data_IF_544406864740
#
_entry.id   IF_544406864740
#
_cell.length_a   1.000
_cell.length_b   1.000
_cell.length_c   1.000
_cell.angle_alpha   90.00
_cell.angle_beta   90.00
_cell.angle_gamma   90.00
#
_symmetry.space_group_name_H-M   'P 1'
#
loop_
_entity.id
_entity.type
_entity.pdbx_description
1 polymer ?
#
# COMPACT_ATOMS: atom_id res chain seq x y z
N UNK A 1 14.38 2.97 -55.94
CA UNK A 1 15.38 1.97 -55.67
C UNK A 1 14.93 1.50 -54.29
N UNK A 2 13.98 0.68 -54.11
CA UNK A 2 13.74 0.37 -52.74
C UNK A 2 14.07 -0.40 -52.14
N UNK A 3 14.92 -0.29 -50.98
CA UNK A 3 15.18 -1.08 -49.96
C UNK A 3 14.27 -1.18 -48.89
N UNK A 4 13.41 -2.89 -48.81
CA UNK A 4 12.65 -3.19 -48.15
C UNK A 4 13.56 -3.77 -46.89
N UNK A 5 14.22 -3.72 -45.98
CA UNK A 5 14.43 -4.17 -44.48
C UNK A 5 12.94 -4.94 -43.78
N UNK A 6 13.10 -6.02 -44.01
CA UNK A 6 12.64 -7.25 -43.58
C UNK A 6 13.22 -7.33 -42.18
N UNK A 7 13.22 -6.99 -40.48
CA UNK A 7 13.71 -7.29 -39.65
C UNK A 7 12.58 -8.25 -38.93
N UNK A 8 12.70 -9.70 -39.36
CA UNK A 8 11.80 -10.68 -38.39
C UNK A 8 13.05 -11.13 -37.64
N UNK A 9 12.48 -10.17 -36.64
CA UNK A 9 13.08 -11.06 -35.14
C UNK A 9 12.10 -11.50 -34.01
N UNK A 10 12.35 -12.97 -34.14
CA UNK A 10 11.67 -13.73 -33.31
C UNK A 10 12.26 -14.03 -32.22
N UNK A 11 11.87 -12.88 -31.08
CA UNK A 11 12.60 -13.19 -29.51
C UNK A 11 11.56 -13.77 -28.95
N UNK A 12 11.15 -15.15 -29.66
CA UNK A 12 10.91 -16.32 -28.45
C UNK A 12 11.94 -16.61 -27.62
N UNK A 13 11.45 -15.67 -25.90
CA UNK A 13 12.54 -15.65 -25.06
C UNK A 13 11.48 -17.04 -24.71
N UNK A 14 12.34 -18.25 -24.36
CA UNK A 14 11.72 -18.92 -23.50
C UNK A 14 11.15 -18.97 -22.27
N UNK A 15 10.30 -18.05 -22.33
CA UNK A 15 9.49 -18.38 -20.88
C UNK A 15 9.87 -19.55 -20.05
N UNK A 16 10.34 -19.80 -18.95
CA UNK A 16 10.45 -20.46 -17.80
C UNK A 16 9.38 -21.36 -17.41
N UNK A 17 8.57 -22.43 -17.71
CA UNK A 17 7.33 -22.54 -17.21
C UNK A 17 7.41 -22.10 -15.25
N UNK A 18 7.15 -21.67 -14.95
CA UNK A 18 7.01 -21.56 -13.37
C UNK A 18 6.17 -23.04 -12.75
N UNK A 19 7.43 -23.51 -11.61
CA UNK A 19 6.47 -24.51 -11.19
C UNK A 19 4.98 -24.19 -10.68
N UNK A 20 4.04 -25.47 -10.81
CA UNK A 20 2.57 -25.10 -10.08
C UNK A 20 2.63 -24.39 -8.73
N UNK A 21 1.89 -23.34 -8.60
CA UNK A 21 1.82 -22.64 -7.56
C UNK A 21 0.69 -23.40 -6.03
N UNK A 22 0.06 -24.54 -7.25
CA UNK A 22 -0.53 -25.35 -5.91
C UNK A 22 -0.18 -26.49 -5.58
N UNK A 23 0.04 -26.97 -4.45
CA UNK A 23 0.38 -28.51 -4.05
C UNK A 23 -0.76 -29.66 -4.08
N UNK A 24 -0.06 -30.38 -4.27
CA UNK A 24 -1.13 -31.78 -3.61
C UNK A 24 -3.11 -31.19 -3.34
N UNK A 25 -2.76 -30.74 -2.10
CA UNK A 25 -3.64 -30.81 -1.17
C UNK A 25 -4.63 -29.49 -2.08
N UNK A 26 -3.88 -28.42 -2.36
CA UNK A 26 -4.52 -27.49 -3.24
C UNK A 26 -5.22 -27.73 -4.42
N UNK A 27 -4.43 -28.89 -5.58
CA UNK A 27 -5.26 -29.33 -6.49
C UNK A 27 -6.08 -30.39 -6.26
N UNK A 28 -6.15 -31.08 -4.77
CA UNK A 28 -6.89 -32.01 -4.56
C UNK A 28 -8.39 -31.42 -4.12
N UNK A 29 -8.29 -30.08 -4.01
CA UNK A 29 -9.36 -29.31 -3.57
C UNK A 29 -10.06 -27.71 -4.51
N UNK A 30 -9.50 -28.37 -5.75
CA UNK A 30 -9.73 -27.76 -7.05
C UNK A 30 -9.78 -28.56 -8.38
N UNK A 31 -10.79 -28.70 -9.29
CA UNK A 31 -10.52 -28.91 -10.42
C UNK A 31 -10.08 -28.30 -11.51
N UNK A 32 -10.05 -28.91 -12.81
CA UNK A 32 -9.26 -28.56 -14.06
C UNK A 32 -9.20 -26.70 -14.18
N UNK A 33 -10.42 -26.42 -14.37
CA UNK A 33 -10.58 -25.18 -14.70
C UNK A 33 -10.17 -23.97 -13.66
N UNK A 34 -10.09 -24.45 -12.50
CA UNK A 34 -9.83 -23.83 -11.02
C UNK A 34 -8.49 -23.76 -11.13
N UNK A 35 -7.84 -24.70 -11.71
CA UNK A 35 -6.50 -24.88 -11.33
C UNK A 35 -5.77 -24.23 -12.48
N UNK A 36 -6.34 -24.10 -13.66
CA UNK A 36 -5.96 -23.42 -14.88
C UNK A 36 -6.03 -22.04 -14.74
N UNK A 37 -6.99 -21.55 -14.01
CA UNK A 37 -7.19 -20.24 -13.95
C UNK A 37 -6.31 -19.94 -12.64
N UNK A 38 -5.89 -20.24 -11.48
CA UNK A 38 -5.20 -19.87 -10.39
C UNK A 38 -3.67 -19.80 -11.07
N UNK A 39 -3.58 -20.85 -11.99
CA UNK A 39 -2.24 -21.15 -12.36
C UNK A 39 -1.87 -19.71 -13.35
N UNK A 40 -2.81 -19.76 -14.26
CA UNK A 40 -2.85 -18.68 -15.23
C UNK A 40 -2.47 -16.70 -14.66
N UNK A 41 -3.68 -17.23 -13.72
CA UNK A 41 -3.30 -15.41 -12.72
C UNK A 41 -1.88 -15.38 -12.36
N UNK A 42 -1.46 -16.55 -11.54
CA UNK A 42 0.20 -16.67 -10.96
C UNK A 42 1.07 -15.91 -11.79
N UNK A 43 0.95 -16.62 -13.33
CA UNK A 43 2.11 -16.27 -14.18
C UNK A 43 1.99 -15.19 -14.52
N UNK A 44 0.57 -14.19 -14.57
CA UNK A 44 0.64 -13.40 -15.14
C UNK A 44 0.92 -12.22 -14.27
N UNK A 45 0.97 -12.60 -12.96
CA UNK A 45 1.53 -11.96 -11.58
C UNK A 45 2.70 -11.95 -11.52
N UNK A 46 3.30 -12.86 -11.75
CA UNK A 46 4.85 -12.83 -11.94
C UNK A 46 5.61 -12.55 -12.81
N UNK A 47 5.13 -12.57 -14.02
CA UNK A 47 5.72 -11.87 -15.16
C UNK A 47 5.82 -10.20 -14.97
N UNK A 48 5.49 -9.48 -13.98
CA UNK A 48 5.37 -8.11 -13.11
C UNK A 48 6.51 -8.22 -12.08
N UNK A 49 7.10 -9.35 -11.87
CA UNK A 49 8.20 -9.30 -10.43
C UNK A 49 9.17 -9.18 -11.52
N UNK A 50 10.17 -8.50 -10.77
CA UNK A 50 11.65 -8.28 -11.29
C UNK A 50 12.61 -9.27 -11.02
N UNK A 51 12.36 -10.10 -9.88
CA UNK A 51 13.11 -11.44 -9.96
C UNK A 51 12.74 -12.19 -8.87
N UNK A 52 13.07 -13.86 -8.44
CA UNK A 52 12.95 -14.45 -6.93
C UNK A 52 13.72 -13.44 -5.72
N UNK A 53 12.99 -12.89 -4.92
CA UNK A 53 12.96 -11.90 -3.85
C UNK A 53 14.16 -12.89 -2.83
N UNK A 54 14.05 -14.46 -2.77
CA UNK A 54 14.74 -15.25 -1.97
C UNK A 54 15.94 -15.22 -2.60
N UNK A 55 16.49 -15.46 -3.42
CA UNK A 55 17.78 -15.41 -4.51
C UNK A 55 18.12 -14.22 -4.24
N UNK A 56 17.61 -13.07 -4.48
CA UNK A 56 18.15 -11.33 -4.95
C UNK A 56 18.68 -10.83 -3.51
N UNK A 57 20.20 -10.84 -4.01
CA UNK A 57 20.98 -9.74 -2.42
C UNK A 57 20.60 -8.70 -1.88
N UNK A 58 19.59 -7.87 -2.73
CA UNK A 58 19.07 -7.04 -2.24
C UNK A 58 18.57 -6.99 -0.94
N UNK A 59 17.50 -7.79 -1.04
CA UNK A 59 16.53 -8.25 0.38
C UNK A 59 17.37 -9.05 1.68
N UNK A 60 18.07 -9.79 1.47
CA UNK A 60 18.89 -10.67 2.33
C UNK A 60 19.39 -9.49 3.22
N UNK A 61 19.59 -9.45 4.51
CA UNK A 61 19.70 -8.68 6.16
C UNK A 61 21.36 -9.36 5.62
N UNK A 62 22.27 -8.27 6.23
CA UNK A 62 22.92 -8.56 6.00
C UNK A 62 23.86 -9.11 7.80
N UNK A 63 24.98 -9.88 7.91
CA UNK A 63 24.38 -10.66 8.90
C UNK A 63 25.31 -9.41 10.23
N UNK A 64 26.00 -8.45 9.98
CA UNK A 64 26.53 -8.20 10.90
C UNK A 64 25.63 -6.67 11.33
N UNK A 65 23.96 -7.12 11.68
CA UNK A 65 23.31 -6.01 11.38
C UNK A 65 22.82 -5.54 13.10
N UNK A 66 23.64 -6.39 14.05
CA UNK A 66 23.74 -5.81 16.00
C UNK A 66 24.17 -4.70 15.91
N UNK A 67 23.34 -3.92 16.56
CA UNK A 67 23.50 -2.89 17.06
C UNK A 67 23.00 -1.91 15.71
N UNK A 68 22.54 -2.04 14.58
CA UNK A 68 21.67 -0.82 13.82
C UNK A 68 20.36 -0.76 14.20
N UNK A 69 20.19 0.45 14.58
CA UNK A 69 19.05 1.56 14.58
C UNK A 69 18.10 1.83 13.96
N UNK A 70 16.57 2.20 14.10
CA UNK A 70 15.65 2.53 13.36
C UNK A 70 16.32 3.49 12.35
N UNK A 71 16.07 3.65 11.31
CA UNK A 71 16.32 4.72 10.10
C UNK A 71 17.70 4.82 9.70
N UNK A 72 18.35 3.64 9.83
CA UNK A 72 19.79 3.42 9.61
C UNK A 72 19.65 1.98 8.33
N UNK A 73 20.31 2.93 7.15
CA UNK A 73 20.28 2.26 5.65
C UNK A 73 21.39 0.57 6.27
N UNK A 74 20.98 -0.37 5.83
CA UNK A 74 21.56 -1.88 5.40
C UNK A 74 21.80 -1.50 4.14
N UNK A 75 21.47 -0.95 3.12
CA UNK A 75 22.19 -1.77 1.65
C UNK A 75 21.43 -0.28 1.34
N UNK A 76 21.79 0.28 0.16
CA UNK A 76 21.58 1.64 -0.59
C UNK A 76 21.56 1.21 -2.41
N UNK A 77 20.64 1.23 -3.02
CA UNK A 77 20.92 0.63 -4.14
C UNK A 77 20.48 1.61 -5.71
N UNK A 78 21.37 2.33 -6.45
CA UNK A 78 20.98 3.30 -7.55
C UNK A 78 20.47 2.41 -8.57
N UNK A 79 19.62 2.64 -8.66
CA UNK A 79 19.12 1.67 -10.23
C UNK A 79 20.06 2.16 -11.15
N UNK A 80 20.86 1.38 -11.83
CA UNK A 80 21.47 2.12 -13.11
C UNK A 80 20.48 2.11 -14.46
N UNK A 81 20.77 3.35 -15.28
CA UNK A 81 19.79 3.37 -16.68
C UNK A 81 19.21 2.06 -17.11
N UNK A 82 20.36 1.59 -17.74
CA UNK A 82 20.27 0.35 -18.09
C UNK A 82 19.19 -0.32 -17.64
N UNK A 83 19.60 -0.85 -16.40
CA UNK A 83 18.36 -1.70 -15.35
C UNK A 83 16.87 -0.95 -16.04
N UNK A 84 17.18 -0.11 -15.69
CA UNK A 84 15.97 0.36 -15.48
C UNK A 84 15.15 0.46 -16.92
N UNK A 85 15.88 0.75 -17.75
CA UNK A 85 15.28 -0.13 -19.33
C UNK A 85 15.03 -1.54 -19.68
N UNK A 86 15.35 -2.27 -18.54
CA UNK A 86 15.63 -3.52 -19.37
C UNK A 86 14.57 -4.62 -18.08
N UNK A 87 14.66 -3.78 -16.94
CA UNK A 87 13.59 -4.32 -15.60
C UNK A 87 12.34 -4.05 -15.64
N UNK A 88 12.30 -2.47 -15.01
CA UNK A 88 11.60 -1.81 -14.55
C UNK A 88 10.70 -0.94 -15.90
N UNK A 89 9.08 -0.56 -15.59
CA UNK A 89 8.09 0.27 -16.54
C UNK A 89 8.00 1.39 -15.70
N UNK A 90 9.14 2.18 -16.02
CA UNK A 90 8.86 3.87 -15.12
C UNK A 90 8.62 4.61 -16.25
N UNK A 91 8.26 5.77 -15.95
CA UNK A 91 8.01 6.86 -16.68
C UNK A 91 9.93 7.21 -17.08
N UNK A 92 10.18 7.65 -18.13
CA UNK A 92 11.59 7.79 -18.98
C UNK A 92 12.20 9.02 -17.95
N UNK A 93 11.23 9.81 -17.89
CA UNK A 93 12.26 11.08 -16.80
C UNK A 93 12.61 10.64 -15.45
N UNK A 94 11.85 9.97 -14.74
CA UNK A 94 12.30 9.16 -13.34
C UNK A 94 13.26 8.45 -13.28
N UNK A 95 14.46 8.92 -11.97
CA UNK A 95 15.12 7.67 -11.43
C UNK A 95 15.28 7.09 -10.03
N UNK A 96 15.26 5.57 -9.88
CA UNK A 96 15.13 4.57 -9.24
C UNK A 96 16.20 4.61 -7.99
N UNK A 97 15.74 4.46 -6.71
CA UNK A 97 16.93 3.79 -5.77
C UNK A 97 15.97 3.20 -5.07
N UNK A 98 16.93 1.94 -4.40
CA UNK A 98 16.18 1.38 -3.49
C UNK A 98 16.77 1.16 -2.18
N UNK A 99 16.07 0.92 -1.28
CA UNK A 99 16.87 0.90 0.29
C UNK A 99 16.28 -0.49 0.68
N UNK A 100 17.65 -1.06 1.78
CA UNK A 100 16.75 -2.08 2.65
C UNK A 100 17.36 -0.65 3.77
N UNK A 101 16.85 -1.03 5.06
CA UNK A 101 16.89 -0.34 5.98
C UNK A 101 16.40 -0.73 7.11
N UNK A 102 16.76 -0.33 8.80
CA UNK A 102 15.62 -0.54 9.69
C UNK A 102 14.60 0.55 9.65
N UNK A 103 13.95 -0.77 10.13
CA UNK A 103 12.76 0.27 10.92
C UNK A 103 12.28 -0.40 12.26
N UNK A 104 11.06 -0.53 13.23
CA UNK A 104 10.57 -1.09 14.26
C UNK A 104 9.58 -2.05 14.18
N UNK A 105 9.74 -2.55 15.46
CA UNK A 105 8.38 -3.60 15.72
C UNK A 105 7.54 -2.72 16.25
N UNK A 106 6.47 -2.91 16.71
CA UNK A 106 5.53 -2.25 17.66
C UNK A 106 6.23 -2.23 19.33
N UNK A 107 6.75 -2.49 19.16
CA UNK A 107 7.62 -3.39 20.90
C UNK A 107 8.67 -2.24 20.57
N UNK A 108 9.14 -1.16 19.62
CA UNK A 108 10.04 -1.00 19.18
C UNK A 108 11.03 -1.00 19.16
N UNK A 109 11.56 -2.68 18.43
CA UNK A 109 12.77 -3.28 18.16
C UNK A 109 13.04 -3.31 16.96
N UNK A 110 14.41 -2.66 16.60
CA UNK A 110 14.70 -2.55 15.45
C UNK A 110 14.37 -4.02 14.46
N UNK A 111 13.35 -4.10 13.47
CA UNK A 111 13.56 -5.10 12.48
C UNK A 111 13.85 -4.81 10.92
N UNK A 112 13.98 -5.48 9.84
CA UNK A 112 14.36 -4.45 8.38
C UNK A 112 13.38 -4.63 7.98
N UNK A 113 13.21 -3.50 7.04
CA UNK A 113 12.07 -3.02 5.44
C UNK A 113 12.77 -2.26 4.52
N UNK A 114 12.12 -2.67 3.45
CA UNK A 114 12.52 -2.38 1.93
C UNK A 114 11.97 -1.17 1.57
N UNK A 115 12.29 -0.46 0.51
CA UNK A 115 11.38 0.62 0.28
C UNK A 115 12.26 1.48 -0.98
N UNK A 116 11.47 2.04 -2.01
CA UNK A 116 11.83 2.75 -3.00
C UNK A 116 11.67 3.93 -3.09
N UNK A 117 12.72 4.93 -3.99
CA UNK A 117 12.80 6.22 -3.93
C UNK A 117 12.85 6.71 -5.23
N UNK A 118 11.96 7.49 -6.10
CA UNK A 118 11.91 7.99 -7.46
C UNK A 118 12.49 9.76 -7.19
N UNK A 119 12.97 9.58 -7.75
CA UNK A 119 13.52 11.34 -8.29
C UNK A 119 12.65 12.01 -9.52
N UNK A 120 12.18 13.29 -9.88
CA UNK A 120 11.98 13.66 -10.78
C UNK A 120 13.49 14.55 -11.66
N UNK A 121 12.74 14.69 -12.98
CA UNK A 121 14.03 15.10 -14.00
C UNK A 121 14.36 16.46 -13.34
N UNK A 122 13.54 16.99 -13.12
CA UNK A 122 13.67 18.83 -12.70
C UNK A 122 13.12 18.86 -11.24
N UNK A 123 13.53 20.22 -10.96
CA UNK A 123 12.94 20.60 -9.28
C UNK A 123 11.67 21.86 -9.84
N UNK A 124 10.63 21.83 -10.26
CA UNK A 124 10.02 23.30 -10.51
C UNK A 124 9.44 24.28 -9.85
N UNK A 125 10.20 23.96 -7.96
CA UNK A 125 9.39 24.60 -6.86
C UNK A 125 10.67 25.35 -6.54
N UNK A 126 11.95 24.80 -7.39
CA UNK A 126 13.19 25.65 -7.26
C UNK A 126 12.91 27.01 -7.20
N UNK A 127 13.51 28.21 -6.46
CA UNK A 127 13.56 29.53 -6.47
C UNK A 127 14.98 30.29 -6.75
N UNK A 128 14.57 30.96 -7.71
CA UNK A 128 16.48 31.61 -8.04
C UNK A 128 17.02 31.92 -6.89
N UNK A 129 16.28 32.61 -6.29
CA UNK A 129 16.52 33.71 -4.55
C UNK A 129 16.50 33.03 -3.82
N UNK A 130 15.81 31.89 -3.37
CA UNK A 130 15.79 31.06 -2.44
C UNK A 130 16.72 30.23 -1.62
N UNK A 131 16.48 30.15 -0.44
CA UNK A 131 17.04 28.83 0.47
C UNK A 131 17.54 27.66 -0.24
N UNK A 132 19.28 27.41 0.22
CA UNK A 132 19.20 25.86 0.07
C UNK A 132 18.05 25.13 0.49
N UNK A 133 17.38 25.34 1.73
CA UNK A 133 16.37 24.35 1.91
C UNK A 133 15.12 24.67 1.00
N UNK A 134 14.39 25.64 0.66
CA UNK A 134 13.46 25.75 -0.44
C UNK A 134 13.95 25.36 -1.88
N UNK A 135 14.97 24.53 -2.36
CA UNK A 135 15.73 24.51 -3.74
C UNK A 135 15.83 22.75 -3.43
N UNK A 136 15.64 22.25 -1.65
CA UNK A 136 15.58 20.71 -2.13
C UNK A 136 14.07 20.75 -2.90
N UNK A 137 13.67 18.75 -3.19
CA UNK A 137 12.82 18.42 -3.32
C UNK A 137 11.65 18.11 -2.23
N UNK A 138 10.46 18.47 -2.60
CA UNK A 138 9.47 18.50 -1.44
C UNK A 138 9.29 16.83 -1.82
N UNK A 139 8.71 16.18 -0.51
CA UNK A 139 8.87 14.71 -0.43
C UNK A 139 7.17 14.07 0.42
N UNK A 140 7.29 13.93 -0.97
CA UNK A 140 5.82 12.71 -0.57
C UNK A 140 6.29 11.08 -0.18
N UNK A 141 5.93 11.17 0.68
CA UNK A 141 5.64 9.28 1.14
C UNK A 141 4.38 8.76 0.88
N UNK A 142 4.59 7.82 -0.34
CA UNK A 142 3.44 7.26 -0.98
C UNK A 142 3.50 5.35 -0.14
N UNK A 143 2.73 6.02 0.03
CA UNK A 143 1.89 4.56 1.00
C UNK A 143 0.67 3.61 -0.09
N UNK A 144 1.45 2.27 -0.45
CA UNK A 144 0.51 1.65 -1.43
C UNK A 144 -0.83 0.27 -0.68
N UNK A 145 -1.70 -0.18 -1.33
CA UNK A 145 -2.48 0.02 -0.88
C UNK A 145 -2.70 -1.87 -1.12
N UNK A 146 -3.30 -3.30 -0.68
CA UNK A 146 -2.65 -4.06 -0.66
C UNK A 146 -2.29 -5.24 -1.81
N UNK A 147 -0.74 -5.31 -1.54
CA UNK A 147 0.08 -6.40 -2.52
C UNK A 147 -0.32 -7.62 -2.55
N UNK A 148 -0.53 -7.95 -1.49
CA UNK A 148 -0.91 -9.23 -1.03
C UNK A 148 0.31 -9.56 0.48
N UNK A 149 -0.15 -10.57 1.07
CA UNK A 149 1.11 -11.02 2.11
C UNK A 149 2.02 -11.42 2.17
N UNK A 150 2.35 -12.08 0.64
CA UNK A 150 3.74 -12.59 0.73
C UNK A 150 4.88 -11.78 0.13
N UNK A 151 6.26 -12.34 0.81
CA UNK A 151 7.36 -11.31 0.44
C UNK A 151 7.72 -10.28 -0.96
N UNK A 152 7.07 -11.63 -1.97
CA UNK A 152 7.57 -11.51 -3.81
C UNK A 152 5.97 -10.59 -3.31
N UNK A 153 5.29 -9.94 -3.18
CA UNK A 153 4.42 -9.08 -3.18
C UNK A 153 5.12 -7.53 -2.89
N UNK A 154 6.19 -7.45 -2.94
CA UNK A 154 7.20 -6.04 -2.04
C UNK A 154 7.05 -5.28 -3.38
N UNK A 155 6.57 -3.89 -3.74
CA UNK A 155 6.10 -2.88 -4.89
C UNK A 155 7.49 -2.83 -5.39
N UNK A 156 8.95 -2.65 -4.32
CA UNK A 156 10.31 -2.66 -4.46
C UNK A 156 10.45 -4.24 -6.15
N UNK A 157 9.63 -5.38 -5.85
CA UNK A 157 10.25 -6.00 -6.61
C UNK A 157 9.10 -6.29 -7.79
N UNK A 158 8.24 -5.29 -7.81
CA UNK A 158 7.14 -4.90 -8.99
C UNK A 158 7.68 -4.06 -10.03
N UNK A 159 7.26 -4.59 -11.62
CA UNK A 159 8.28 -3.99 -12.69
C UNK A 159 7.72 -2.24 -12.58
N UNK A 160 6.67 -2.66 -11.88
CA UNK A 160 5.65 -0.74 -12.40
C UNK A 160 5.92 -0.46 -10.72
N UNK A 161 6.12 -0.74 -10.12
CA UNK A 161 6.44 -0.26 -8.52
C UNK A 161 5.13 -0.94 -8.05
N UNK A 162 4.25 -1.67 -8.02
CA UNK A 162 2.80 -1.94 -7.92
C UNK A 162 1.98 -0.49 -7.72
N UNK A 163 1.45 -0.25 -8.84
CA UNK A 163 0.09 0.67 -8.50
C UNK A 163 -0.39 0.94 -10.10
N UNK A 164 -1.82 0.69 -10.12
CA UNK A 164 -2.31 0.43 -11.46
C UNK A 164 -2.76 2.24 -12.38
N UNK A 165 -2.97 2.98 -10.96
CA UNK A 165 -3.52 4.05 -11.41
C UNK A 165 -2.39 5.45 -10.89
N UNK A 166 -1.52 4.62 -11.12
CA UNK A 166 -0.25 6.22 -11.81
C UNK A 166 0.02 6.73 -10.66
N UNK A 167 -0.04 6.66 -9.24
CA UNK A 167 -0.56 7.78 -8.28
C UNK A 167 0.84 8.19 -8.20
N UNK A 168 1.91 6.87 -7.40
CA UNK A 168 3.03 7.42 -7.33
C UNK A 168 4.14 8.09 -8.39
N UNK A 169 3.57 7.64 -9.51
CA UNK A 169 4.62 8.54 -10.93
C UNK A 169 4.14 10.14 -10.66
N UNK A 170 2.70 10.05 -10.88
CA UNK A 170 2.21 11.59 -11.16
C UNK A 170 2.93 12.66 -10.26
N UNK A 171 3.42 11.84 -9.21
CA UNK A 171 3.70 12.69 -7.97
C UNK A 171 4.95 12.96 -8.33
N UNK A 172 5.68 12.05 -8.60
CA UNK A 172 7.55 12.41 -9.37
C UNK A 172 7.45 12.99 -10.26
N UNK A 173 6.36 12.42 -11.20
CA UNK A 173 6.24 13.72 -12.62
C UNK A 173 5.75 14.94 -12.45
N UNK A 174 5.08 15.09 -11.35
CA UNK A 174 5.00 16.77 -10.75
C UNK A 174 5.89 17.71 -10.23
N UNK A 175 7.09 16.46 -10.39
CA UNK A 175 8.52 17.25 -9.40
C UNK A 175 8.91 17.16 -7.92
N UNK A 176 7.67 16.27 -7.54
CA UNK A 176 7.87 15.75 -5.93
C UNK A 176 8.98 14.41 -5.89
N UNK A 177 9.74 14.55 -4.95
CA UNK A 177 10.66 13.24 -4.94
C UNK A 177 9.61 12.16 -4.16
N UNK A 178 9.72 11.08 -4.64
CA UNK A 178 8.44 10.39 -3.83
C UNK A 178 9.57 8.97 -3.01
N UNK A 179 9.45 9.05 -1.75
CA UNK A 179 9.32 7.75 -1.04
C UNK A 179 8.53 6.45 -0.95
N UNK A 180 8.76 5.55 -0.75
CA UNK A 180 7.13 4.63 -0.51
C UNK A 180 8.24 3.40 0.10
N UNK A 181 7.73 2.92 1.33
CA UNK A 181 8.07 1.58 1.98
C UNK A 181 7.37 0.39 1.52
N UNK A 182 7.90 -0.42 1.21
CA UNK A 182 7.47 -1.88 1.13
C UNK A 182 6.26 -2.38 2.63
N UNK A 183 6.73 -2.29 3.39
CA UNK A 183 6.34 -2.54 4.70
C UNK A 183 7.29 -3.52 5.22
N UNK A 184 7.42 -3.78 6.42
CA UNK A 184 8.18 -4.23 7.04
C UNK A 184 7.49 -6.16 7.01
N UNK A 185 8.20 -7.13 6.41
CA UNK A 185 7.54 -8.43 6.43
C UNK A 185 7.22 -8.48 4.47
N UNK A 186 7.03 -7.50 3.91
CA UNK A 186 7.29 -7.53 2.36
C UNK A 186 8.98 -7.44 1.95
N UNK A 187 8.99 -7.89 0.90
CA UNK A 187 10.80 -7.65 0.41
C UNK A 187 11.19 -8.35 1.69
N UNK A 188 11.47 -7.70 2.85
CA UNK A 188 12.48 -7.66 3.94
C UNK A 188 11.97 -9.11 4.40
N UNK A 189 12.59 -9.74 5.01
CA UNK A 189 12.90 -11.23 6.08
C UNK A 189 12.45 -10.79 7.75
N UNK A 190 11.69 -10.86 8.19
CA UNK A 190 11.08 -10.72 9.46
C UNK A 190 10.26 -12.39 9.87
N UNK A 191 10.50 -12.31 11.19
CA UNK A 191 9.86 -13.67 12.24
C UNK A 191 8.73 -13.50 11.79
N UNK A 192 7.65 -12.54 12.14
CA UNK A 192 6.23 -12.39 12.00
C UNK A 192 5.83 -12.34 10.83
N UNK A 193 6.22 -12.68 9.31
CA UNK A 193 6.36 -12.12 8.52
C UNK A 193 5.26 -10.70 8.42
N UNK A 194 4.77 -10.54 7.05
CA UNK A 194 3.68 -8.77 6.68
C UNK A 194 2.45 -9.23 7.68
N UNK A 195 2.48 -8.31 8.14
CA UNK A 195 1.85 -7.63 9.27
C UNK A 195 0.32 -6.63 8.88
N UNK A 196 -0.33 -7.30 7.79
CA UNK A 196 -1.20 -6.58 7.28
C UNK A 196 -2.33 -5.79 8.15
N UNK A 197 -2.88 -4.79 7.74
CA UNK A 197 -3.47 -4.07 8.09
C UNK A 197 -3.21 -3.31 9.47
N UNK A 198 -2.08 -3.03 9.51
CA UNK A 198 -1.31 -2.68 10.85
C UNK A 198 -1.17 -0.91 10.43
N UNK A 199 -1.65 -0.35 10.45
CA UNK A 199 -1.68 0.99 10.65
C UNK A 199 -0.52 1.53 11.43
N UNK A 200 -0.11 1.32 12.81
CA UNK A 200 0.43 2.15 14.05
C UNK A 200 2.37 1.30 13.35
N UNK A 201 1.71 0.08 13.55
CA UNK A 201 3.24 -0.31 12.56
C UNK A 201 3.55 0.23 11.45
N UNK A 202 3.17 -0.04 9.89
CA UNK A 202 3.25 0.96 8.76
C UNK A 202 3.91 2.04 9.03
N UNK A 203 3.37 2.85 10.17
CA UNK A 203 4.08 4.60 10.43
C UNK A 203 5.08 4.50 10.41
N UNK A 204 5.98 3.90 11.17
CA UNK A 204 7.03 3.18 11.51
C UNK A 204 7.91 3.31 10.33
N UNK A 205 7.14 2.52 9.56
CA UNK A 205 8.05 2.35 7.94
C UNK A 205 8.06 3.39 7.19
N UNK A 206 7.01 3.53 7.27
CA UNK A 206 7.24 5.13 7.04
C UNK A 206 8.23 6.48 7.03
N UNK A 207 7.59 7.00 8.09
CA UNK A 207 9.09 7.62 8.75
C UNK A 207 10.48 6.95 8.79
N UNK A 208 10.67 6.18 9.33
CA UNK A 208 12.10 5.39 9.02
C UNK A 208 12.63 5.24 7.75
N UNK A 209 11.60 4.87 6.07
CA UNK A 209 12.22 4.71 5.07
C UNK A 209 12.26 6.36 4.42
N UNK A 210 11.92 7.23 5.00
CA UNK A 210 12.22 8.97 4.66
C UNK A 210 13.55 9.30 5.32
N UNK A 211 13.77 9.00 6.58
CA UNK A 211 15.30 9.33 7.33
C UNK A 211 16.06 8.39 6.54
N UNK A 212 16.21 6.91 6.05
CA UNK A 212 16.71 6.38 5.39
C UNK A 212 17.44 7.30 3.93
N UNK A 213 15.97 7.59 3.54
CA UNK A 213 16.27 8.34 2.20
C UNK A 213 16.90 9.28 2.30
N UNK A 214 16.99 10.56 3.10
CA UNK A 214 17.58 11.54 3.73
C UNK A 214 19.08 11.21 3.99
N UNK A 215 19.04 9.81 4.70
CA UNK A 215 20.71 9.95 4.97
C UNK A 215 21.46 9.34 3.08
N UNK A 216 20.27 8.29 2.66
CA UNK A 216 21.31 8.12 0.93
C UNK A 216 21.34 9.06 0.53
N UNK A 217 20.84 9.68 -0.06
CA UNK A 217 20.77 10.99 -0.80
C UNK A 217 21.34 12.22 -0.73
N UNK A 218 21.77 12.29 1.05
CA UNK A 218 22.17 13.54 1.86
C UNK A 218 21.75 15.03 1.42
N UNK A 219 21.93 16.04 1.07
CA UNK A 219 21.20 17.42 0.97
C UNK A 219 19.75 17.63 -0.24
N UNK A 220 19.48 16.68 -0.80
CA UNK A 220 18.42 16.16 -2.24
C UNK A 220 17.14 17.01 -1.26
N UNK A 221 16.77 15.96 -0.35
CA UNK A 221 15.09 16.12 0.15
C UNK A 221 15.31 17.04 1.07
N UNK A 222 14.09 17.86 1.10
CA UNK A 222 13.76 19.07 2.18
C UNK A 222 13.20 18.32 3.64
N UNK A 223 13.32 19.46 4.12
CA UNK A 223 12.72 18.86 5.68
C UNK A 223 11.10 18.76 5.64
N UNK A 224 10.44 19.71 4.69
CA UNK A 224 9.19 19.37 4.83
C UNK A 224 8.28 17.97 4.13
N UNK A 225 7.49 17.46 4.47
CA UNK A 225 7.18 16.09 3.94
C UNK A 225 5.62 15.94 4.01
N UNK A 226 5.20 15.46 3.47
CA UNK A 226 3.38 14.54 3.86
C UNK A 226 3.56 13.26 3.37
N UNK A 227 2.90 12.46 3.85
CA UNK A 227 2.16 11.17 3.61
C UNK A 227 1.11 11.44 2.37
N UNK A 228 1.00 10.25 1.67
CA UNK A 228 -0.32 10.29 0.65
C UNK A 228 -0.13 8.55 0.11
N UNK A 229 -1.76 8.33 0.46
CA UNK A 229 -1.47 6.35 0.25
C UNK A 229 -3.29 5.95 0.14
N UNK A 230 -3.75 5.10 -0.77
CA UNK A 230 -4.94 4.48 -1.08
C UNK A 230 -5.43 3.20 -0.45
N UNK A 231 -6.36 2.95 -0.15
CA UNK A 231 -6.87 1.73 0.56
C UNK A 231 -6.27 1.41 2.15
N UNK A 232 -5.73 0.33 2.14
CA UNK A 232 -4.34 -0.01 2.94
C UNK A 232 -3.02 1.08 3.55
N UNK A 233 -2.55 1.51 2.09
CA UNK A 233 -1.62 2.85 2.14
C UNK A 233 -2.85 3.75 2.83
N UNK A 234 -4.06 4.21 2.34
CA UNK A 234 -4.84 5.34 2.37
C UNK A 234 -5.31 5.03 4.25
N UNK A 235 -5.44 4.19 5.05
CA UNK A 235 -5.35 4.13 6.53
C UNK A 235 -3.51 4.28 6.67
N UNK A 236 -2.30 3.72 6.15
CA UNK A 236 -1.29 4.33 6.84
C UNK A 236 -1.06 5.48 6.66
N UNK A 237 -1.53 6.42 5.60
CA UNK A 237 -1.64 7.43 5.76
C UNK A 237 -2.18 8.39 6.68
N UNK A 238 -3.66 7.65 7.34
CA UNK A 238 -4.34 8.61 8.26
C UNK A 238 -3.70 8.09 9.64
N UNK A 239 -3.09 6.87 9.83
CA UNK A 239 -2.34 6.66 11.01
C UNK A 239 -0.92 7.16 11.34
N UNK A 240 -0.44 7.22 9.88
CA UNK A 240 1.52 7.89 10.26
C UNK A 240 0.78 9.62 10.93
N UNK A 241 -0.63 10.23 10.22
CA UNK A 241 -0.73 11.42 10.83
C UNK A 241 -0.94 11.70 12.52
N UNK A 242 -2.23 10.51 13.17
CA UNK A 242 -2.26 10.18 14.59
C UNK A 242 -0.87 9.82 15.47
N UNK A 243 -0.27 8.89 14.92
CA UNK A 243 0.90 8.41 15.23
C UNK A 243 1.61 9.49 15.82
N UNK A 244 2.18 10.36 14.70
CA UNK A 244 2.51 11.77 14.97
C UNK A 244 2.18 12.69 15.82
N UNK A 245 0.97 12.48 16.12
CA UNK A 245 0.48 13.71 17.35
C UNK A 245 0.49 12.48 18.73
N UNK A 246 0.89 11.72 18.63
CA UNK A 246 1.01 10.89 20.08
C UNK A 246 2.12 11.35 20.89
N UNK A 247 2.42 11.18 22.04
CA UNK A 247 3.28 11.07 23.02
C UNK A 247 4.60 10.19 22.61
N UNK A 248 5.76 10.71 22.99
CA UNK A 248 7.00 9.50 22.63
C UNK A 248 7.16 8.66 21.17
N UNK A 249 7.27 10.10 20.30
CA UNK A 249 7.12 9.63 18.99
C UNK A 249 8.73 10.56 18.00
N UNK A 250 9.07 10.73 19.32
CA UNK A 250 10.61 11.87 19.06
C UNK A 250 11.05 11.13 17.78
N UNK A 251 11.69 9.79 17.86
CA UNK A 251 12.14 9.04 16.98
C UNK A 251 11.65 8.91 15.25
N UNK A 252 9.97 8.86 15.17
CA UNK A 252 9.75 9.28 14.05
C UNK A 252 9.26 10.70 13.66
N UNK A 253 9.42 11.55 14.59
CA UNK A 253 9.32 13.33 14.05
C UNK A 253 10.96 13.19 13.96
N UNK A 254 12.26 12.87 13.97
CA UNK A 254 13.10 13.20 12.90
C UNK A 254 13.17 12.97 11.98
N UNK A 255 11.97 12.18 10.86
CA UNK A 255 11.72 12.65 9.56
C UNK A 255 11.86 13.60 8.89
N UNK A 256 11.64 14.58 9.90
CA UNK A 256 11.67 16.16 9.54
C UNK A 256 10.32 16.59 9.90
N UNK A 257 10.12 18.11 9.22
CA UNK A 257 8.85 18.68 9.51
C UNK A 257 7.38 17.89 8.27
N UNK A 258 6.39 17.56 9.24
CA UNK A 258 5.00 16.65 8.71
C UNK A 258 4.45 17.81 8.45
N UNK A 259 3.67 18.00 7.29
CA UNK A 259 2.95 19.75 6.87
C UNK A 259 1.66 18.81 6.37
N UNK A 260 1.08 17.62 6.02
CA UNK A 260 -0.12 16.81 6.22
C UNK A 260 -0.38 15.72 5.27
N UNK A 261 -1.41 15.32 5.36
CA UNK A 261 -1.42 13.94 4.92
C UNK A 261 -2.86 13.43 3.82
N UNK A 262 -2.80 12.84 2.95
CA UNK A 262 -4.15 12.29 1.99
C UNK A 262 -4.43 10.66 2.24
N UNK A 263 -5.39 10.57 2.54
CA UNK A 263 -5.95 9.36 3.01
C UNK A 263 -7.27 9.08 1.80
N UNK A 264 -6.74 7.99 0.99
CA UNK A 264 -7.58 8.35 -0.43
C UNK A 264 -8.08 6.85 0.23
N UNK A 265 -9.78 6.58 0.17
CA UNK A 265 -10.67 5.57 0.18
C UNK A 265 -9.47 4.20 1.50
N UNK A 266 -10.02 4.83 2.88
CA UNK A 266 -8.78 4.12 3.63
C UNK A 266 -9.33 3.07 4.17
N UNK A 267 -8.27 1.79 4.69
CA UNK A 267 -9.41 0.66 4.98
C UNK A 267 -8.64 0.49 6.55
N UNK A 268 -9.79 1.40 7.29
CA UNK A 268 -9.33 1.76 8.75
C UNK A 268 -9.99 0.81 9.80
N UNK A 269 -10.42 -0.06 9.67
CA UNK A 269 -11.20 -1.28 10.70
C UNK A 269 -11.51 -2.46 9.78
N UNK A 270 -10.64 -3.19 10.04
CA UNK A 270 -10.70 -4.52 9.09
C UNK A 270 -12.05 -5.17 9.61
N UNK A 271 -11.87 -5.30 11.13
CA UNK A 271 -13.31 -5.61 11.50
C UNK A 271 -14.67 -5.39 11.50
N UNK A 272 -14.79 -3.93 10.80
CA UNK A 272 -16.38 -3.55 10.75
C UNK A 272 -16.14 -3.74 8.97
N UNK A 273 -14.85 -4.04 8.23
CA UNK A 273 -15.42 -4.01 6.74
C UNK A 273 -15.24 -5.48 6.23
N UNK A 274 -14.98 -6.26 6.59
CA UNK A 274 -15.04 -7.29 6.55
C UNK A 274 -16.62 -7.97 6.78
N UNK A 275 -17.17 -7.65 7.72
CA UNK A 275 -18.45 -7.99 8.20
C UNK A 275 -19.90 -7.66 6.85
N UNK A 276 -19.29 -6.12 6.46
CA UNK A 276 -19.86 -5.65 5.75
C UNK A 276 -20.01 -6.04 4.00
N UNK A 277 -18.51 -6.91 3.97
CA UNK A 277 -18.29 -7.28 2.74
C UNK A 277 -19.01 -8.78 2.70
N UNK A 278 -19.12 -9.68 3.82
CA UNK A 278 -19.36 -10.89 3.84
C UNK A 278 -21.02 -10.86 4.09
N UNK A 279 -21.72 -9.94 4.42
CA UNK A 279 -23.16 -9.44 3.80
C UNK A 279 -23.21 -9.13 2.90
N UNK A 280 -22.83 -8.18 2.05
CA UNK A 280 -22.81 -7.66 1.08
C UNK A 280 -22.83 -8.69 0.09
N UNK A 281 -22.43 -9.98 0.03
CA UNK A 281 -21.94 -10.61 -0.67
C UNK A 281 -23.21 -11.87 -1.21
N UNK A 282 -24.14 -11.92 0.02
CA UNK A 282 -26.07 -12.07 -0.03
C UNK A 282 -26.06 -13.72 -0.33
N UNK A 283 -24.52 -14.19 0.62
CA UNK A 283 -24.64 -16.04 -0.22
C UNK A 283 -23.57 -16.42 -1.39
N UNK A 284 -23.27 -15.78 -2.27
CA UNK A 284 -22.70 -15.35 -3.21
C UNK A 284 -21.26 -15.33 -2.92
N UNK A 285 -20.16 -15.44 -4.02
CA UNK A 285 -19.26 -15.17 -3.77
C UNK A 285 -18.43 -14.07 -3.53
N UNK A 286 -17.39 -14.30 -2.38
CA UNK A 286 -17.42 -13.24 -1.30
C UNK A 286 -16.13 -12.03 -2.14
N UNK A 287 -15.68 -12.41 -3.47
CA UNK A 287 -14.33 -12.23 -3.56
C UNK A 287 -13.63 -11.15 -3.16
N UNK A 288 -13.36 -11.90 -1.56
CA UNK A 288 -12.76 -11.36 -0.28
C UNK A 288 -10.92 -12.36 -0.27
N UNK A 289 -9.90 -11.85 -0.47
CA UNK A 289 -9.02 -12.25 -0.03
C UNK A 289 -8.17 -11.50 0.98
N UNK A 290 -8.66 -9.93 1.45
CA UNK A 290 -8.66 -9.30 2.48
C UNK A 290 -8.54 -10.27 3.86
N UNK A 291 -9.88 -10.70 4.36
CA UNK A 291 -10.39 -11.08 5.26
C UNK A 291 -9.56 -12.49 5.69
N UNK A 292 -8.76 -13.49 4.57
CA UNK A 292 -7.77 -14.58 4.09
C UNK A 292 -6.19 -14.10 5.43
N UNK A 293 -5.87 -12.78 4.09
CA UNK A 293 -4.85 -11.92 4.41
C UNK A 293 -4.69 -11.70 5.99
N UNK A 294 -5.86 -11.32 6.25
CA UNK A 294 -5.79 -10.51 7.94
C UNK A 294 -5.76 -11.94 9.18
N UNK A 295 -6.67 -12.88 8.99
CA UNK A 295 -6.77 -13.69 9.37
C UNK A 295 -5.39 -14.22 9.44
N UNK A 296 -4.75 -15.13 8.59
CA UNK A 296 -3.30 -15.10 8.73
C UNK A 296 -2.26 -14.28 9.53
N UNK A 297 -2.47 -12.96 9.05
CA UNK A 297 -1.87 -12.07 10.15
C UNK A 297 -2.08 -12.05 11.57
N UNK A 298 -3.17 -12.06 11.93
CA UNK A 298 -3.34 -12.21 13.28
C UNK A 298 -2.89 -13.80 13.94
N UNK A 299 -3.31 -14.73 13.00
CA UNK A 299 -2.85 -16.68 13.36
C UNK A 299 -1.23 -16.23 13.90
N UNK A 300 -0.16 -15.12 12.60
CA UNK A 300 0.96 -15.25 12.85
C UNK A 300 1.48 -14.31 14.18
N UNK A 301 0.69 -13.61 15.05
CA UNK A 301 0.94 -12.58 15.60
C UNK A 301 0.46 -13.20 17.43
N UNK A 302 -0.23 -14.23 17.04
CA UNK A 302 -1.11 -14.64 18.58
C UNK A 302 -1.08 -16.38 18.04
N UNK A 303 -0.23 -16.67 17.74
CA UNK A 303 -0.73 -18.35 17.65
C UNK A 303 -1.09 -18.97 18.59
N UNK A 304 -1.37 -19.06 19.94
CA UNK A 304 -1.99 -19.49 21.16
C UNK A 304 -3.15 -19.47 20.95
N UNK A 305 -3.50 -18.27 20.34
CA UNK A 305 -5.21 -18.10 20.80
C UNK A 305 -5.88 -18.06 19.41
N UNK A 306 -5.12 -17.64 18.16
CA UNK A 306 -6.16 -17.74 16.66
C UNK A 306 -5.64 -19.02 16.37
N UNK A 307 -5.31 -19.82 15.43
CA UNK A 307 -5.52 -20.79 14.63
C UNK A 307 -6.18 -20.34 13.51
N UNK A 308 -5.71 -20.46 12.23
CA UNK A 308 -6.36 -20.39 11.06
C UNK A 308 -7.99 -21.48 10.71
N UNK A 309 -7.05 -22.71 11.45
CA UNK A 309 -7.41 -23.86 10.61
C UNK A 309 -9.00 -23.98 11.85
N UNK A 310 -9.47 -23.06 13.00
CA UNK A 310 -10.25 -23.34 13.65
C UNK A 310 -11.55 -22.17 12.75
N UNK A 311 -11.11 -21.50 12.15
CA UNK A 311 -12.49 -20.41 11.46
C UNK A 311 -12.19 -20.00 9.97
N UNK A 312 -11.38 -20.82 9.63
CA UNK A 312 -11.35 -21.00 7.61
C UNK A 312 -12.18 -22.34 7.48
N UNK A 313 -12.95 -22.32 6.45
CA UNK A 313 -13.62 -23.45 5.76
C UNK A 313 -12.19 -24.58 5.21
N UNK A 314 -13.11 -25.81 4.64
CA UNK A 314 -11.75 -26.87 4.90
C UNK A 314 -11.21 -26.55 3.02
N UNK A 315 -11.59 -25.71 2.13
CA UNK A 315 -11.46 -25.70 0.81
C UNK A 315 -10.37 -24.70 0.94
N UNK A 316 -10.64 -23.59 1.08
CA UNK A 316 -9.67 -22.58 1.55
C UNK A 316 -8.74 -23.06 2.49
N UNK A 317 -9.01 -23.45 3.27
CA UNK A 317 -7.59 -23.93 4.21
C UNK A 317 -6.64 -24.92 3.19
N UNK A 318 -7.20 -25.48 2.21
CA UNK A 318 -6.14 -26.58 1.57
C UNK A 318 -4.87 -25.74 0.38
N UNK A 319 -5.82 -24.15 0.29
CA UNK A 319 -5.29 -23.74 -0.29
C UNK A 319 -4.44 -22.57 0.14
N UNK A 320 -3.91 -22.03 1.37
CA UNK A 320 -3.22 -21.69 2.28
C UNK A 320 -1.68 -21.45 1.68
N UNK A 321 -1.36 -23.01 0.87
CA UNK A 321 -0.10 -22.96 0.67
C UNK A 321 0.49 -22.35 -0.25
N UNK A 322 -0.92 -21.64 -1.11
CA UNK A 322 -1.00 -21.16 -2.81
C UNK A 322 -0.81 -19.41 -2.42
N UNK A 323 -1.79 -19.68 -1.47
CA UNK A 323 -1.82 -18.25 -1.15
C UNK A 323 -0.80 -17.71 -0.95
N UNK A 324 -0.19 -17.92 0.25
CA UNK A 324 1.32 -17.60 1.03
C UNK A 324 2.39 -17.67 -0.24
N UNK A 325 2.50 -17.81 -1.71
CA UNK A 325 3.28 -17.79 -2.43
C UNK A 325 2.83 -16.86 -3.36
N UNK A 326 1.18 -16.35 -3.46
CA UNK A 326 0.74 -15.37 -4.34
C UNK A 326 0.91 -14.13 -3.95
N UNK A 327 0.22 -13.37 -4.60
CA UNK A 327 0.30 -12.01 -4.31
C UNK A 327 -1.72 -11.71 -4.74
N UNK A 328 -2.06 -10.05 -5.10
CA UNK A 328 -3.09 -9.47 -4.59
C UNK A 328 -3.98 -10.39 -5.99
N UNK A 329 -3.63 -10.22 -7.26
CA UNK A 329 -4.44 -10.76 -8.22
C UNK A 329 -4.71 -12.46 -7.87
N UNK A 330 -3.33 -13.38 -7.91
CA UNK A 330 -3.76 -14.32 -7.60
C UNK A 330 -4.87 -14.98 -6.37
N UNK A 331 -4.41 -13.98 -5.46
CA UNK A 331 -5.32 -14.11 -4.09
C UNK A 331 -6.81 -14.00 -4.38
N UNK A 332 -7.42 -13.34 -5.37
CA UNK A 332 -8.55 -13.49 -5.49
C UNK A 332 -8.67 -14.87 -6.58
N UNK A 333 -8.17 -15.13 -7.16
CA UNK A 333 -8.24 -16.83 -8.05
C UNK A 333 -8.03 -17.63 -6.81
N UNK A 334 -7.39 -18.05 -5.85
CA UNK A 334 -6.72 -18.66 -4.90
C UNK A 334 -8.91 -18.81 -3.91
N UNK A 335 -9.14 -17.47 -3.65
CA UNK A 335 -10.26 -17.67 -2.82
C UNK A 335 -11.05 -17.14 -3.09
N UNK A 336 -11.40 -15.98 -3.67
CA UNK A 336 -12.47 -14.82 -4.12
C UNK A 336 -13.64 -15.36 -4.70
N UNK A 337 -13.66 -17.05 -5.33
CA UNK A 337 -14.98 -17.51 -5.54
C UNK A 337 -15.54 -18.42 -4.64
N UNK A 338 -15.20 -18.30 -3.30
CA UNK A 338 -15.58 -18.71 -2.01
C UNK A 338 -16.89 -17.75 -1.76
N UNK A 339 -18.12 -18.43 -1.32
CA UNK A 339 -19.43 -17.75 -0.44
C UNK A 339 -18.76 -18.10 0.72
N UNK A 340 -19.41 -16.84 2.04
CA UNK A 340 -18.86 -16.94 2.86
C UNK A 340 -19.21 -17.57 3.91
N UNK A 341 -19.95 -18.63 3.82
CA UNK A 341 -20.02 -20.09 4.61
C UNK A 341 -19.18 -21.03 4.35
N UNK A 342 -18.85 -20.91 2.76
CA UNK A 342 -17.58 -21.74 2.24
C UNK A 342 -16.28 -21.57 2.62
N UNK A 343 -15.56 -20.01 2.37
CA UNK A 343 -15.03 -19.41 3.37
C UNK A 343 -14.57 -19.43 4.99
N UNK A 344 -15.70 -19.22 5.76
CA UNK A 344 -15.65 -19.15 7.38
C UNK A 344 -16.64 -20.54 7.71
N UNK A 345 -15.81 -21.22 8.44
CA UNK A 345 -17.25 -22.30 9.52
C UNK A 345 -17.79 -21.15 10.50
N UNK A 346 -16.98 -19.88 10.91
CA UNK A 346 -17.52 -18.77 12.15
C UNK A 346 -16.55 -17.99 11.81
N UNK A 347 -16.64 -16.31 12.10
CA UNK A 347 -16.19 -15.32 12.51
C UNK A 347 -16.16 -14.83 13.65
N UNK A 348 -16.00 -15.50 14.23
CA UNK A 348 -16.00 -14.98 15.93
C UNK A 348 -14.38 -14.74 16.44
N UNK A 349 -13.24 -15.13 15.56
CA UNK A 349 -12.25 -14.14 15.87
C UNK A 349 -12.03 -13.02 15.28
N UNK A 350 -13.19 -12.50 14.32
CA UNK A 350 -12.92 -10.75 14.17
C UNK A 350 -13.88 -10.13 15.82
N UNK A 351 -14.04 -10.87 17.02
CA UNK A 351 -14.72 -10.34 17.95
C UNK A 351 -13.63 -10.90 19.21
N UNK A 352 -12.39 -11.69 18.85
CA UNK A 352 -11.67 -12.26 19.70
C UNK A 352 -10.69 -11.22 20.61
N UNK A 353 -10.59 -11.76 21.83
CA UNK A 353 -9.82 -10.32 23.08
C UNK A 353 -8.23 -10.08 21.97
N UNK A 354 -7.84 -10.94 21.28
CA UNK A 354 -6.58 -11.01 20.71
C UNK A 354 -6.69 -10.01 19.47
N UNK A 355 -7.84 -10.38 18.55
CA UNK A 355 -8.11 -9.45 17.43
C UNK A 355 -8.50 -7.88 18.15
N UNK A 356 -8.87 -7.57 19.27
CA UNK A 356 -8.98 -6.64 19.63
C UNK A 356 -8.00 -5.65 20.26
N UNK A 357 -7.14 -6.29 20.60
CA UNK A 357 -5.87 -6.16 21.06
C UNK A 357 -4.50 -5.49 20.01
N UNK A 358 -4.93 -6.68 19.19
CA UNK A 358 -4.21 -5.37 17.42
C UNK A 358 -5.25 -4.88 16.86
N UNK A 359 -6.41 -4.75 17.58
CA UNK A 359 -7.11 -3.13 16.19
C UNK A 359 -6.04 -1.55 17.37
N UNK A 360 -5.86 -2.03 18.50
CA UNK A 360 -5.65 -0.92 19.37
C UNK A 360 -4.39 -0.53 19.05
N UNK A 361 -3.29 -1.77 19.53
CA UNK A 361 -1.71 -1.39 19.19
C UNK A 361 -1.31 -1.37 17.48
N UNK A 362 -1.93 -2.40 17.10
CA UNK A 362 -1.17 -2.87 15.89
C UNK A 362 -1.70 -1.73 14.72
N UNK A 363 -3.06 -1.98 14.29
CA UNK A 363 -3.96 -1.12 13.39
C UNK A 363 -3.88 0.47 13.87
N UNK A 364 -4.20 0.98 15.31
CA UNK A 364 -4.19 2.08 16.04
C UNK A 364 -5.98 2.46 15.79
N UNK A 365 -6.61 1.56 16.16
CA UNK A 365 -8.76 1.58 16.15
C UNK A 365 -8.63 3.09 17.20
N UNK A 366 -9.79 3.69 16.55
CA UNK A 366 -10.24 4.66 17.57
C UNK A 366 -10.00 5.85 17.30
N UNK A 367 -10.36 6.82 17.35
CA UNK A 367 -10.18 8.75 17.81
C UNK A 367 -8.82 8.90 18.15
N UNK A 368 -8.14 8.79 17.31
CA UNK A 368 -6.64 9.91 18.17
C UNK A 368 -6.38 11.55 17.36
N UNK A 369 -5.67 12.04 18.29
CA UNK A 369 -5.41 13.75 17.88
C UNK A 369 -4.40 13.53 16.38
N UNK A 370 -4.48 14.05 15.73
CA UNK A 370 -4.17 14.74 13.99
C UNK A 370 -2.88 15.64 13.94
N UNK A 371 -1.58 15.41 13.76
CA UNK A 371 -0.70 15.83 13.99
C UNK A 371 -0.27 16.84 12.88
N UNK A 372 -1.08 17.13 11.55
CA UNK A 372 -0.76 18.26 10.64
C UNK A 372 -2.07 17.88 9.52
N UNK A 373 -2.50 18.66 9.07
CA UNK A 373 -3.84 19.00 7.93
C UNK A 373 -3.97 17.64 7.02
N UNK A 374 -5.10 16.91 7.06
CA UNK A 374 -5.13 15.58 6.26
C UNK A 374 -6.67 15.73 5.75
N UNK A 375 -6.42 15.82 4.70
CA UNK A 375 -7.27 15.02 3.54
C UNK A 375 -8.10 13.70 3.26
N UNK A 376 -9.27 13.73 3.53
CA UNK A 376 -9.82 12.43 3.39
C UNK A 376 -10.53 12.06 1.60
N UNK A 377 -10.29 11.56 0.98
CA UNK A 377 -10.84 11.12 -0.13
C UNK A 377 -12.26 9.55 -0.31
N UNK A 378 -12.46 9.84 -0.20
CA UNK A 378 -13.73 8.63 -0.59
C UNK A 378 -14.97 8.95 -1.57
N UNK A 379 -15.11 7.60 -2.06
CA UNK A 379 -15.99 7.18 -3.24
C UNK A 379 -17.44 6.96 -3.19
N UNK A 380 -19.01 7.54 -2.92
CA UNK A 380 -19.68 7.19 -2.22
C UNK A 380 -19.85 5.74 -2.54
N UNK A 381 -19.83 4.64 -4.06
CA UNK A 381 -19.97 3.76 -4.38
C UNK A 381 -19.08 2.55 -4.11
N UNK A 382 -17.60 3.15 -3.16
CA UNK A 382 -17.39 2.32 -2.34
C UNK A 382 -17.56 0.84 -2.02
N UNK A 383 -17.53 0.39 -2.56
CA UNK A 383 -17.83 -1.46 -2.09
C UNK A 383 -16.41 -2.09 -1.16
N UNK A 384 -15.36 -1.71 -1.37
CA UNK A 384 -13.85 -2.10 -0.48
C UNK A 384 -14.20 -1.72 0.75
N UNK A 385 -13.68 -0.15 0.72
CA UNK A 385 -14.17 0.92 1.99
C UNK A 385 -15.44 1.37 2.05
N UNK A 386 -16.50 1.36 2.53
CA UNK A 386 -17.51 1.93 2.20
C UNK A 386 -17.61 2.85 3.04
N UNK A 387 -17.97 4.34 2.50
CA UNK A 387 -18.48 5.54 2.59
C UNK A 387 -18.96 5.86 4.09
N UNK A 388 -19.82 4.98 4.48
CA UNK A 388 -20.28 5.66 5.58
C UNK A 388 -19.48 5.02 6.88
N UNK A 389 -18.30 3.81 6.89
CA UNK A 389 -17.91 3.69 8.09
C UNK A 389 -16.39 4.00 7.97
N UNK A 390 -15.58 5.09 6.38
CA UNK A 390 -15.02 6.14 6.59
C UNK A 390 -15.46 7.25 7.29
N UNK A 391 -16.99 7.46 6.92
CA UNK A 391 -17.19 8.73 7.81
C UNK A 391 -17.54 8.19 8.89
N UNK A 392 -17.69 7.44 9.51
CA UNK A 392 -18.01 7.20 11.10
C UNK A 392 -16.67 7.37 11.48
N UNK A 393 -15.26 7.14 11.19
CA UNK A 393 -13.71 7.70 11.89
C UNK A 393 -14.16 8.69 12.01
N UNK A 394 -14.09 9.41 10.78
CA UNK A 394 -13.98 11.34 10.38
C UNK A 394 -14.93 11.64 11.84
N UNK A 395 -15.98 10.99 12.12
CA UNK A 395 -17.24 11.97 13.07
C UNK A 395 -16.60 11.55 14.25
N UNK A 396 -16.15 10.10 14.42
CA UNK A 396 -15.48 9.85 16.13
C UNK A 396 -14.63 11.07 16.00
N UNK A 397 -13.76 11.12 15.12
CA UNK A 397 -12.32 12.25 15.62
C UNK A 397 -12.76 13.14 15.60
N UNK A 398 -13.76 14.20 15.01
CA UNK A 398 -13.95 15.27 15.47
C UNK A 398 -14.93 15.39 16.42
N UNK A 399 -15.64 14.68 17.01
CA UNK A 399 -16.29 14.38 18.14
C UNK A 399 -15.51 14.79 19.54
N UNK A 400 -14.76 13.72 19.16
CA UNK A 400 -13.08 13.76 20.09
C UNK A 400 -12.19 14.90 20.35
N UNK A 401 -11.69 15.28 18.89
CA UNK A 401 -10.65 16.05 18.89
C UNK A 401 -11.78 17.56 17.56
N UNK A 402 -12.54 18.13 17.85
CA UNK A 402 -13.35 19.24 17.09
C UNK A 402 -12.12 20.05 16.52
N UNK A 403 -11.52 20.29 17.06
CA UNK A 403 -10.24 21.52 16.49
C UNK A 403 -9.23 20.59 15.02
N UNK A 404 -9.60 19.70 14.86
CA UNK A 404 -8.72 18.61 14.44
C UNK A 404 -8.68 18.99 12.33
N UNK A 405 -7.62 19.42 12.02
CA UNK A 405 -7.81 19.71 10.57
C UNK A 405 -7.90 19.16 9.81
N UNK A 406 -9.04 18.27 9.88
CA UNK A 406 -9.50 17.06 8.99
C UNK A 406 -10.65 17.51 7.50
N UNK A 407 -10.02 17.03 5.98
CA UNK A 407 -11.26 17.48 5.73
C UNK A 407 -11.95 16.14 4.92
N UNK A 408 -13.02 15.86 4.84
CA UNK A 408 -13.77 14.86 4.03
C UNK A 408 -14.11 14.80 2.94
N UNK A 409 -13.77 14.30 1.84
CA UNK A 409 -14.21 14.38 0.44
C UNK A 409 -15.13 13.79 -0.27
N UNK A 410 -16.61 13.35 -0.31
CA UNK A 410 -17.17 11.99 -0.79
C UNK A 410 -17.03 12.52 -2.41
N UNK A 411 -16.56 11.59 -2.87
CA UNK A 411 -17.09 11.63 -4.96
C UNK A 411 -18.67 11.20 -5.01
N UNK A 412 -19.45 11.72 -5.78
CA UNK A 412 -20.67 10.83 -6.26
C UNK A 412 -20.27 9.50 -6.88
N UNK A 413 -20.71 8.37 -7.17
CA UNK A 413 -20.95 7.45 -8.19
C UNK A 413 -18.92 6.92 -8.41
N UNK A 414 -18.15 7.43 -7.86
CA UNK A 414 -16.95 6.82 -7.74
C UNK A 414 -16.49 5.70 -6.50
N UNK A 415 -16.10 4.14 -7.41
CA UNK A 415 -15.52 3.68 -6.59
C UNK A 415 -14.52 3.27 -6.01
N UNK A 416 -13.59 2.71 -5.50
CA UNK A 416 -12.68 2.62 -4.65
C UNK A 416 -11.29 3.35 -5.44
N UNK A 417 -11.11 2.13 -6.61
CA UNK A 417 -9.95 2.93 -7.22
C UNK A 417 -10.05 4.57 -7.96
N UNK A 418 -11.72 4.48 -8.77
CA UNK A 418 -11.66 5.71 -9.52
C UNK A 418 -11.64 6.75 -8.75
N UNK A 419 -11.84 6.76 -7.87
CA UNK A 419 -12.16 7.65 -6.72
C UNK A 419 -10.26 8.97 -6.76
N UNK A 420 -9.69 8.13 -6.78
CA UNK A 420 -8.35 8.60 -6.96
C UNK A 420 -8.24 9.06 -8.31
N UNK A 421 -8.51 8.83 -9.31
CA UNK A 421 -9.23 9.64 -10.76
C UNK A 421 -9.80 10.56 -10.82
N UNK A 422 -10.80 10.67 -9.96
CA UNK A 422 -11.84 11.37 -10.02
C UNK A 422 -11.07 13.37 -8.78
N UNK A 423 -10.48 12.75 -7.79
CA UNK A 423 -9.86 13.53 -6.83
C UNK A 423 -8.63 13.69 -7.04
N UNK A 424 -7.60 13.26 -8.36
CA UNK A 424 -6.70 14.33 -8.78
C UNK A 424 -6.22 15.40 -8.40
N UNK A 425 -7.30 16.08 -9.10
CA UNK A 425 -6.90 17.53 -9.04
C UNK A 425 -6.98 18.24 -7.70
N UNK A 426 -7.86 18.11 -6.72
CA UNK A 426 -8.28 18.19 -5.51
C UNK A 426 -6.79 17.77 -4.36
N UNK A 427 -6.35 16.63 -4.87
CA UNK A 427 -5.41 15.96 -4.07
C UNK A 427 -4.16 16.83 -4.17
N UNK A 428 -3.81 17.14 -5.45
CA UNK A 428 -2.98 17.97 -6.35
C UNK A 428 -2.65 19.40 -5.22
N UNK A 429 -3.95 20.17 -5.54
CA UNK A 429 -4.26 21.20 -4.87
C UNK A 429 -3.92 21.76 -3.61
N UNK A 430 -4.40 20.55 -2.55
CA UNK A 430 -4.52 20.05 -1.55
C UNK A 430 -2.48 19.82 -1.11
N UNK A 431 -1.90 19.10 -1.91
CA UNK A 431 -0.81 18.66 -1.71
C UNK A 431 0.27 20.17 -1.89
N UNK A 432 0.15 20.92 -2.61
CA UNK A 432 0.58 22.12 -3.31
C UNK A 432 0.36 23.51 -2.25
N UNK A 433 -0.71 23.19 -1.42
CA UNK A 433 -1.19 23.86 0.04
C UNK A 433 -0.79 24.25 0.47
N UNK A 434 -0.23 22.52 0.97
CA UNK A 434 0.71 22.24 2.51
C UNK A 434 1.95 22.27 2.50
N UNK A 435 2.36 22.11 1.49
CA UNK A 435 4.02 22.50 1.39
C UNK A 435 4.37 24.14 1.13
N UNK A 436 3.12 25.13 0.54
CA UNK A 436 3.63 26.31 0.62
C UNK A 436 2.88 27.06 2.08
N UNK A 437 2.68 26.28 3.12
CA UNK A 437 2.06 26.68 4.19
C UNK A 437 0.51 27.37 4.48
N UNK A 438 -0.17 27.18 3.04
CA UNK A 438 -1.37 28.03 3.88
C UNK A 438 -2.39 26.76 4.20
N UNK A 439 -2.69 27.72 5.56
CA UNK A 439 -3.21 27.54 6.69
C UNK A 439 -4.58 26.82 6.44
N UNK A 440 -5.25 25.68 6.97
CA UNK A 440 -6.69 24.78 6.88
C UNK A 440 -7.39 26.17 7.96
N UNK A 441 -8.23 27.36 7.30
CA UNK A 441 -9.19 28.01 7.72
C UNK A 441 -9.99 27.20 8.86
N UNK A 442 -10.67 26.09 8.32
CA UNK A 442 -11.72 25.33 8.62
C UNK A 442 -11.68 24.04 9.40
N UNK A 443 -11.64 23.57 10.53
CA UNK A 443 -11.62 22.57 11.05
C UNK A 443 -12.65 21.01 10.73
N UNK A 444 -12.55 19.61 10.73
CA UNK A 444 -13.93 19.05 10.76
C UNK A 444 -14.65 19.26 9.48
N UNK A 445 -14.24 19.25 8.13
CA UNK A 445 -15.32 19.93 7.19
C UNK A 445 -15.71 18.41 6.45
N UNK A 446 -16.81 17.97 6.26
CA UNK A 446 -17.08 16.96 5.47
C UNK A 446 -17.78 17.57 3.98
N UNK A 447 -17.36 17.35 3.01
CA UNK A 447 -18.22 17.75 1.66
C UNK A 447 -18.53 16.70 1.24
N UNK A 448 -19.54 16.99 0.42
CA UNK A 448 -20.20 15.80 -0.65
C UNK A 448 -19.70 17.18 -2.02
N UNK A 449 -18.48 16.19 -3.04
CA UNK A 449 -18.21 16.65 -4.09
C UNK A 449 -19.18 16.93 -4.92
N UNK A 450 -19.73 18.12 -5.41
CA UNK A 450 -20.66 18.26 -6.84
C UNK A 450 -19.94 18.50 -8.16
N UNK A 451 -20.34 17.28 -9.14
CA UNK A 451 -19.62 16.97 -10.40
C UNK A 451 -19.72 18.59 -10.73
N UNK A 452 -18.80 19.17 -11.46
CA UNK A 452 -18.83 20.16 -12.71
C UNK A 452 -20.29 19.78 -13.84
N UNK A 453 -19.95 18.11 -14.71
CA UNK A 453 -20.90 17.91 -15.25
C UNK A 453 -22.10 16.76 -14.22
N UNK A 454 -22.97 16.24 -15.30
CA UNK A 454 -23.59 15.17 -14.90
C UNK A 454 -23.15 14.16 -15.63
N UNK A 455 -22.50 13.99 -16.64
CA UNK A 455 -21.74 13.28 -17.82
C UNK A 455 -19.87 12.59 -17.50
N UNK A 456 -20.06 12.14 -16.38
CA UNK A 456 -18.09 11.21 -16.04
C UNK A 456 -18.58 10.34 -16.37
N UNK A 457 -17.39 9.55 -16.90
CA UNK A 457 -17.35 8.33 -16.97
C UNK A 457 -17.52 7.94 -15.47
N UNK A 458 -18.49 6.41 -15.04
CA UNK A 458 -18.60 5.73 -13.73
C UNK A 458 -18.33 4.17 -14.48
N UNK A 459 -17.71 3.44 -13.15
CA UNK A 459 -16.89 2.16 -13.45
C UNK A 459 -15.55 2.38 -13.58
N UNK A 460 -14.85 0.88 -13.42
CA UNK A 460 -13.61 0.80 -13.79
C UNK A 460 -12.98 0.57 -14.84
N UNK A 461 -12.93 1.75 -16.03
CA UNK A 461 -12.10 1.78 -16.91
C UNK A 461 -10.41 2.04 -16.33
N UNK A 462 -9.86 0.87 -16.64
CA UNK A 462 -8.46 0.36 -16.39
C UNK A 462 -7.91 1.88 -17.75
N UNK A 463 -7.10 2.78 -17.36
CA UNK A 463 -6.30 3.38 -18.29
C UNK A 463 -5.77 2.67 -19.70
N UNK A 464 -5.00 1.43 -19.72
CA UNK A 464 -5.35 1.08 -20.55
C UNK A 464 -6.01 0.32 -21.47
N UNK A 465 -7.83 0.89 -21.60
CA UNK A 465 -8.72 -0.25 -21.94
C UNK A 465 -8.62 -1.37 -21.31
N UNK A 466 -8.18 -2.20 -20.73
CA UNK A 466 -8.68 -3.64 -20.03
C UNK A 466 -9.42 -3.22 -19.06
N UNK A 467 -10.29 -3.83 -19.11
CA UNK A 467 -11.27 -4.09 -18.17
C UNK A 467 -10.89 -5.11 -17.78
N UNK A 468 -10.54 -4.75 -15.93
CA UNK A 468 -10.30 -6.04 -15.20
C UNK A 468 -11.69 -6.32 -14.80
N UNK A 469 -12.18 -7.34 -14.56
CA UNK A 469 -13.80 -7.43 -14.20
C UNK A 469 -13.42 -7.32 -12.49
N UNK A 470 -13.99 -6.56 -11.53
CA UNK A 470 -13.88 -6.89 -10.28
C UNK A 470 -15.31 -7.82 -10.14
#
# INVERSE_FOLDING_TARGET
MHLLFTLSAALAGAAMALDPICDSECQASCDAECQTAIQTTYEAEAALWVGDIVSNPFYSTPANVTGAKPGDILRWENVPAAQLASNWTLPASLSLSRVLYMTEDIDRKPIPASAWVLLPFTNPFAKPQGTPEENKLRTIVWTHGTAGRSRLCAPTNNKGLYYDWKAPFILAESGYAVVAPDYAGQGSDILQGFMYESGFLHAADVAYALIAARKGLGDVLSQKWMVYGHSEGGMTAWRTNERLAMPDQEALLAAGEFVGSVAAAPALRPQKLIPATLERAQGQAARDPFSVYFLQSLSRLYPDQIKVEDYLGEIPLQRLGALDKSCFQTGFAIVGGFTPDQLYKNTSWLTHPATNDWAVRYNGQGPHAIAAPMLVIQGSTDTITPANLTLDDFNQTCTTFPESPVHARVYPDMGHGQVLEAARADIAAWIAARFEGVPVEKTCVHEDVKPFTDRYAVGDIFWHGTAVPF
#
